data_IF_349030990229
#
_entry.id   IF_349030990229
#
_cell.length_a   1.000
_cell.length_b   1.000
_cell.length_c   1.000
_cell.angle_alpha   90.00
_cell.angle_beta   90.00
_cell.angle_gamma   90.00
#
_symmetry.space_group_name_H-M   'P 1'
#
loop_
_entity.id
_entity.type
_entity.pdbx_description
1 polymer ?
#
# COMPACT_ATOMS: atom_id res chain seq x y z
N UNK A 1 13.39 14.03 -36.75
CA UNK A 1 12.86 14.46 -35.40
C UNK A 1 10.95 15.02 -35.94
N UNK A 2 10.65 13.94 -34.56
CA UNK A 2 9.07 14.45 -34.90
C UNK A 2 8.60 15.91 -34.28
N UNK A 3 7.87 16.89 -34.99
CA UNK A 3 7.38 17.79 -33.82
C UNK A 3 6.61 17.22 -33.31
N UNK A 4 6.60 18.01 -31.81
CA UNK A 4 5.67 17.98 -31.04
C UNK A 4 5.27 18.92 -30.76
N UNK A 5 3.81 19.36 -31.25
CA UNK A 5 3.49 21.20 -30.63
C UNK A 5 2.74 21.48 -29.99
N UNK A 6 2.96 20.13 -28.68
CA UNK A 6 1.77 20.60 -27.55
C UNK A 6 2.83 20.00 -26.44
N UNK A 7 3.95 19.65 -26.58
CA UNK A 7 5.10 19.78 -25.57
C UNK A 7 4.97 20.53 -24.55
N UNK A 8 4.15 22.13 -24.81
CA UNK A 8 3.76 22.63 -23.36
C UNK A 8 3.17 22.53 -22.80
N UNK A 9 2.06 21.68 -23.14
CA UNK A 9 1.30 21.02 -22.01
C UNK A 9 1.97 19.98 -20.38
N UNK A 10 3.26 19.80 -21.40
CA UNK A 10 3.94 19.09 -19.77
C UNK A 10 4.00 20.13 -18.65
N UNK A 11 4.45 21.06 -18.74
CA UNK A 11 4.41 22.52 -17.75
C UNK A 11 3.06 22.37 -17.18
N UNK A 12 2.18 21.44 -16.41
CA UNK A 12 1.15 21.18 -16.04
C UNK A 12 0.74 22.77 -15.16
N UNK A 13 1.61 23.34 -14.67
CA UNK A 13 1.55 24.57 -13.37
C UNK A 13 1.27 25.64 -14.15
N UNK A 14 1.90 26.17 -15.81
CA UNK A 14 1.52 26.97 -16.62
C UNK A 14 0.57 27.48 -16.24
N UNK A 15 0.42 29.27 -16.40
CA UNK A 15 -0.78 29.50 -16.78
C UNK A 15 -1.99 29.01 -18.23
N UNK A 16 -0.53 29.05 -19.18
CA UNK A 16 -1.10 28.65 -20.87
C UNK A 16 -2.10 27.06 -20.20
N UNK A 17 -1.45 26.53 -19.52
CA UNK A 17 -1.55 25.04 -19.54
C UNK A 17 -3.07 25.33 -18.95
N UNK A 18 -2.71 25.97 -17.76
CA UNK A 18 -4.43 25.91 -16.63
C UNK A 18 -5.72 25.85 -17.71
N UNK A 19 -5.40 27.62 -18.70
CA UNK A 19 -6.21 27.98 -19.45
C UNK A 19 -6.66 27.05 -20.24
N UNK A 20 -5.67 26.02 -20.87
CA UNK A 20 -6.08 25.19 -22.33
C UNK A 20 -7.28 24.29 -21.22
N UNK A 21 -6.73 23.74 -20.31
CA UNK A 21 -7.29 22.67 -19.67
C UNK A 21 -8.75 23.20 -19.14
N UNK A 22 -8.79 24.37 -18.95
CA UNK A 22 -10.64 24.95 -18.50
C UNK A 22 -11.16 24.80 -19.74
N UNK A 23 -10.95 25.84 -20.39
CA UNK A 23 -11.15 26.01 -21.81
C UNK A 23 -11.85 24.63 -22.46
N UNK A 24 -10.99 23.08 -22.04
CA UNK A 24 -10.99 22.02 -22.67
C UNK A 24 -12.59 21.26 -21.70
N UNK A 25 -12.45 21.69 -20.28
CA UNK A 25 -13.38 21.13 -19.31
C UNK A 25 -14.58 21.89 -19.93
N UNK A 26 -14.70 23.13 -19.79
CA UNK A 26 -16.11 23.70 -20.82
C UNK A 26 -16.61 23.31 -21.66
N UNK A 27 -15.77 22.71 -22.66
CA UNK A 27 -16.59 21.87 -23.75
C UNK A 27 -16.90 20.70 -23.45
N UNK A 28 -16.20 19.85 -22.68
CA UNK A 28 -16.55 19.03 -22.53
C UNK A 28 -17.95 18.71 -21.32
N UNK A 29 -17.57 19.00 -20.21
CA UNK A 29 -18.73 19.81 -19.49
C UNK A 29 -20.25 19.97 -20.20
N UNK A 30 -20.42 20.87 -20.75
CA UNK A 30 -21.55 21.75 -22.34
C UNK A 30 -21.53 20.36 -22.64
N UNK A 31 -20.85 19.84 -23.44
CA UNK A 31 -21.19 18.43 -24.19
C UNK A 31 -21.95 17.17 -23.33
N UNK A 32 -21.72 17.00 -22.49
CA UNK A 32 -21.88 16.07 -21.59
C UNK A 32 -22.98 16.09 -20.59
N UNK A 33 -23.30 17.63 -20.21
CA UNK A 33 -24.93 18.41 -20.12
C UNK A 33 -26.09 18.13 -20.76
N UNK A 34 -25.78 18.34 -21.82
CA UNK A 34 -27.07 18.04 -22.95
C UNK A 34 -27.28 16.59 -23.32
N UNK A 35 -26.63 15.67 -22.67
CA UNK A 35 -27.12 14.72 -23.19
C UNK A 35 -28.29 14.19 -22.17
N UNK A 36 -29.60 13.83 -22.93
CA UNK A 36 -30.75 13.90 -22.08
C UNK A 36 -31.02 12.70 -21.44
N UNK A 37 -30.63 11.87 -21.14
CA UNK A 37 -30.69 10.53 -20.06
C UNK A 37 -29.58 10.85 -19.40
N UNK A 38 -28.90 11.51 -19.47
CA UNK A 38 -27.66 11.86 -18.23
C UNK A 38 -28.18 11.89 -16.87
N UNK A 39 -29.06 12.41 -16.66
CA UNK A 39 -29.93 13.13 -15.16
C UNK A 39 -30.53 11.18 -14.75
N UNK A 40 -30.78 10.87 -15.21
CA UNK A 40 -31.60 9.01 -14.91
C UNK A 40 -30.35 8.82 -14.70
N UNK A 41 -28.80 8.55 -15.73
CA UNK A 41 -28.12 7.09 -15.73
C UNK A 41 -27.49 7.62 -13.85
N UNK A 42 -27.74 8.69 -13.96
CA UNK A 42 -27.04 9.49 -12.56
C UNK A 42 -27.82 9.41 -11.12
N UNK A 43 -29.28 9.47 -11.15
CA UNK A 43 -29.79 9.14 -10.17
C UNK A 43 -30.17 7.54 -10.36
N UNK A 44 -29.97 6.66 -11.16
CA UNK A 44 -29.93 5.27 -11.11
C UNK A 44 -28.45 4.72 -10.32
N UNK A 45 -27.32 5.29 -10.82
CA UNK A 45 -26.21 4.96 -10.26
C UNK A 45 -26.29 5.47 -8.17
N UNK A 46 -26.55 6.72 -8.46
CA UNK A 46 -26.98 6.96 -6.86
C UNK A 46 -27.12 6.07 -5.96
N UNK A 47 -28.71 5.72 -6.53
CA UNK A 47 -29.59 5.10 -5.78
C UNK A 47 -29.13 3.49 -5.42
N UNK A 48 -28.00 2.90 -5.98
CA UNK A 48 -27.18 1.55 -6.27
C UNK A 48 -26.12 1.71 -5.49
N UNK A 49 -25.81 3.03 -5.60
CA UNK A 49 -24.25 3.14 -4.76
C UNK A 49 -24.85 3.56 -3.21
N UNK A 50 -25.62 4.11 -2.68
CA UNK A 50 -26.13 4.95 -1.24
C UNK A 50 -26.71 3.11 -0.81
N UNK A 51 -25.72 2.73 -0.77
CA UNK A 51 -26.07 1.29 0.32
C UNK A 51 -24.94 1.22 1.43
N UNK A 52 -25.31 1.23 2.42
CA UNK A 52 -23.99 0.88 4.00
C UNK A 52 -23.17 -0.08 3.82
N UNK A 53 -21.72 0.09 3.53
CA UNK A 53 -20.92 -0.82 3.51
C UNK A 53 -20.05 -0.35 5.15
N UNK A 54 -19.98 -1.90 5.37
CA UNK A 54 -18.83 -2.58 6.58
C UNK A 54 -17.87 -2.85 6.54
N UNK A 55 -16.89 -2.33 6.56
CA UNK A 55 -15.31 -3.45 6.68
C UNK A 55 -15.13 -4.10 7.77
N UNK A 56 -14.07 -5.46 7.51
CA UNK A 56 -13.84 -6.20 8.41
C UNK A 56 -13.49 -5.91 9.54
N UNK A 57 -13.99 -5.61 10.58
CA UNK A 57 -13.25 -5.28 12.15
C UNK A 57 -12.19 -5.89 12.34
N UNK A 58 -11.14 -4.81 12.80
CA UNK A 58 -9.52 -5.39 12.87
C UNK A 58 -10.02 -4.82 14.86
N UNK A 59 -8.67 -5.90 15.30
CA UNK A 59 -8.66 -6.06 16.49
C UNK A 59 -6.90 -5.45 17.18
N UNK A 60 -6.79 -4.04 17.20
CA UNK A 60 -5.05 -3.56 17.38
C UNK A 60 -5.39 -3.57 18.99
N UNK A 61 -4.27 -4.25 20.12
CA UNK A 61 -4.59 -4.12 21.65
C UNK A 61 -5.75 -4.29 21.98
N UNK A 62 -6.54 -3.15 22.93
CA UNK A 62 -7.63 -3.06 23.48
C UNK A 62 -8.42 -2.39 22.58
N UNK A 63 -8.85 -2.28 21.51
CA UNK A 63 -9.36 -1.64 19.95
C UNK A 63 -9.59 -2.21 18.84
N UNK A 64 -11.07 -2.15 18.51
CA UNK A 64 -11.64 -2.57 17.07
C UNK A 64 -11.42 -1.20 15.88
N UNK A 65 -10.77 -1.60 15.26
CA UNK A 65 -10.89 -0.67 14.34
C UNK A 65 -11.94 -1.20 13.04
N UNK A 66 -12.59 -0.08 12.23
CA UNK A 66 -13.58 -0.83 11.14
C UNK A 66 -14.18 0.79 9.89
N UNK A 67 -13.59 0.15 8.93
CA UNK A 67 -14.16 1.27 8.38
C UNK A 67 -16.25 0.79 7.96
N UNK A 68 -16.47 2.27 7.79
CA UNK A 68 -17.42 1.78 7.56
C UNK A 68 -18.17 3.43 6.77
N UNK A 69 -19.03 3.14 5.59
CA UNK A 69 -19.80 4.09 5.08
C UNK A 69 -21.17 3.70 4.74
N UNK A 70 -21.92 5.48 5.16
CA UNK A 70 -23.25 5.09 5.43
C UNK A 70 -24.12 4.96 3.92
N UNK A 71 -23.20 4.99 2.84
CA UNK A 71 -23.50 5.06 1.61
C UNK A 71 -23.45 7.10 1.03
N UNK A 72 -23.45 7.55 2.20
CA UNK A 72 -22.98 9.24 1.82
C UNK A 72 -21.82 10.06 1.38
N UNK A 73 -20.98 8.99 2.01
CA UNK A 73 -19.46 9.77 1.79
C UNK A 73 -18.45 9.13 0.62
N UNK A 74 -18.02 9.81 0.51
CA UNK A 74 -16.78 9.61 -0.95
C UNK A 74 -16.00 8.77 -0.33
N UNK A 75 -15.62 8.72 0.47
CA UNK A 75 -14.46 7.44 1.47
C UNK A 75 -15.26 7.10 2.51
N UNK A 76 -15.36 5.48 2.99
CA UNK A 76 -15.74 5.10 4.21
C UNK A 76 -14.66 6.27 5.14
N UNK A 77 -15.18 6.16 6.50
CA UNK A 77 -14.77 6.63 7.52
C UNK A 77 -13.89 5.48 8.88
N UNK A 78 -13.12 5.74 8.89
CA UNK A 78 -12.55 4.70 10.21
C UNK A 78 -12.86 4.96 11.49
N UNK A 79 -13.26 4.15 12.09
CA UNK A 79 -14.01 4.10 13.28
C UNK A 79 -12.96 3.50 14.40
N UNK A 80 -13.29 3.47 15.49
CA UNK A 80 -12.41 2.74 17.04
C UNK A 80 -13.39 2.91 17.67
N UNK A 81 -12.87 1.29 18.49
CA UNK A 81 -14.28 1.18 19.28
C UNK A 81 -12.85 0.34 20.41
N UNK A 82 -13.49 1.37 21.56
CA UNK A 82 -12.51 0.67 22.65
C UNK A 82 -13.42 -0.96 23.71
N UNK A 83 -12.48 -1.27 23.68
CA UNK A 83 -13.21 -2.53 24.43
C UNK A 83 -14.51 -1.87 25.55
N UNK A 84 -15.80 -2.19 25.45
CA UNK A 84 -16.61 -1.83 26.61
C UNK A 84 -17.27 -0.38 26.21
N UNK A 85 -16.63 0.15 25.43
CA UNK A 85 -17.33 1.63 24.87
C UNK A 85 -17.65 1.63 23.59
N UNK A 86 -18.67 2.66 23.55
CA UNK A 86 -19.57 3.31 21.87
C UNK A 86 -18.05 3.04 20.76
N UNK A 87 -18.61 2.85 19.45
CA UNK A 87 -17.70 3.37 18.70
C UNK A 87 -17.61 4.75 18.33
N UNK A 88 -16.55 5.43 17.88
CA UNK A 88 -16.39 6.55 17.52
C UNK A 88 -15.81 6.91 16.13
N UNK A 89 -15.89 8.14 15.37
CA UNK A 89 -14.61 8.45 14.16
C UNK A 89 -13.59 8.35 14.62
N UNK A 90 -12.90 7.57 14.50
CA UNK A 90 -10.80 7.94 14.58
C UNK A 90 -10.16 8.56 13.01
N UNK A 91 -10.40 8.47 12.08
CA UNK A 91 -10.18 9.04 11.32
C UNK A 91 -11.09 8.96 9.98
N UNK A 92 -11.65 10.24 9.40
CA UNK A 92 -12.56 10.37 8.58
C UNK A 92 -11.65 10.70 7.31
N UNK A 93 -11.47 10.62 6.58
CA UNK A 93 -10.76 10.89 5.02
C UNK A 93 -11.40 12.28 4.31
N UNK A 94 -12.78 12.19 4.35
CA UNK A 94 -13.30 12.97 3.71
C UNK A 94 -13.11 14.58 3.85
N UNK A 95 -12.26 14.57 5.23
CA UNK A 95 -11.91 16.27 5.63
C UNK A 95 -10.70 16.25 5.75
N UNK A 96 -9.71 15.08 4.99
CA UNK A 96 -8.15 15.81 5.07
C UNK A 96 -8.17 16.28 3.57
N UNK A 97 -8.87 16.76 3.19
CA UNK A 97 -8.71 18.28 1.90
C UNK A 97 -10.40 19.12 1.97
N UNK A 98 -9.69 20.32 1.68
CA UNK A 98 -11.00 20.72 1.76
C UNK A 98 -11.60 20.83 0.43
N UNK A 99 -10.89 20.33 -0.87
CA UNK A 99 -11.85 20.00 -2.46
C UNK A 99 -12.53 18.46 -2.56
N UNK A 100 -12.04 17.26 -1.05
CA UNK A 100 -12.11 16.18 -1.40
C UNK A 100 -11.58 15.32 -2.03
N UNK A 101 -10.10 16.11 -2.53
CA UNK A 101 -9.24 15.13 -3.64
C UNK A 101 -8.23 14.12 -2.65
N UNK A 102 -8.35 14.58 -1.63
CA UNK A 102 -7.11 13.52 -0.62
C UNK A 102 -7.76 12.43 -0.49
N UNK A 103 -7.31 11.26 -0.71
CA UNK A 103 -7.93 9.88 -0.77
C UNK A 103 -6.68 9.08 0.12
N UNK A 104 -7.57 8.23 1.22
CA UNK A 104 -6.97 7.53 2.03
C UNK A 104 -6.48 6.34 1.13
N UNK A 105 -4.42 5.77 1.31
CA UNK A 105 -4.36 4.87 -0.20
C UNK A 105 -3.45 3.61 1.28
N UNK A 106 -3.89 3.75 2.41
CA UNK A 106 -3.56 2.44 3.35
C UNK A 106 -3.32 2.77 4.71
N UNK A 107 -3.36 1.70 5.75
CA UNK A 107 -3.31 2.17 7.11
C UNK A 107 -2.42 0.56 7.43
N UNK A 108 -1.87 1.10 8.47
CA UNK A 108 -1.14 -0.40 9.34
C UNK A 108 -1.20 0.10 10.50
N UNK A 109 -1.06 -1.01 11.64
CA UNK A 109 -1.01 -0.39 13.22
C UNK A 109 0.14 -1.42 13.69
N UNK A 110 1.19 -0.60 14.53
CA UNK A 110 2.03 -0.69 15.13
C UNK A 110 1.80 -2.29 16.16
N UNK A 111 2.78 -3.38 16.15
CA UNK A 111 2.18 -4.39 16.85
C UNK A 111 1.86 -3.81 17.75
N UNK A 112 2.17 -3.29 18.97
CA UNK A 112 1.54 -3.09 20.01
C UNK A 112 0.23 -2.35 20.38
N UNK A 113 -0.27 -1.97 19.32
CA UNK A 113 -1.63 -1.31 18.25
C UNK A 113 -1.59 0.20 19.02
N UNK A 114 -0.04 0.94 19.71
CA UNK A 114 0.03 2.12 20.27
C UNK A 114 -0.20 3.25 18.88
N UNK A 115 0.61 3.07 17.84
CA UNK A 115 0.72 3.75 16.83
C UNK A 115 -0.35 3.02 15.49
N UNK A 116 -0.87 4.00 14.56
CA UNK A 116 -1.40 3.65 13.04
C UNK A 116 -0.89 4.63 12.24
N UNK A 117 -0.21 3.87 11.10
CA UNK A 117 0.26 4.83 10.04
C UNK A 117 -0.96 4.84 9.24
N UNK A 118 -1.38 5.75 8.30
CA UNK A 118 -1.90 6.44 7.47
C UNK A 118 -1.32 6.72 6.47
N UNK A 119 -1.71 6.63 4.91
CA UNK A 119 -0.88 6.72 3.87
C UNK A 119 -2.20 7.60 3.13
N UNK A 120 -1.70 8.58 2.38
CA UNK A 120 -2.22 9.64 1.96
C UNK A 120 -1.75 10.50 0.34
N UNK A 121 -2.80 10.13 -0.55
CA UNK A 121 -2.57 10.36 -1.77
C UNK A 121 -3.72 11.93 -1.93
N UNK A 122 -2.96 13.02 -2.87
CA UNK A 122 -3.73 13.98 -3.05
C UNK A 122 -3.55 13.88 -5.00
N UNK A 123 -5.03 14.80 -4.83
CA UNK A 123 -5.31 15.23 -6.38
C UNK A 123 -5.40 13.82 -7.48
N UNK A 124 -5.00 12.62 -6.78
CA UNK A 124 -5.13 11.47 -8.17
C UNK A 124 -3.83 10.66 -8.21
N UNK A 125 -2.54 11.82 -7.41
CA UNK A 125 -1.42 11.34 -7.60
C UNK A 125 -1.11 9.76 -7.25
N UNK A 126 0.47 9.57 -7.21
CA UNK A 126 1.00 8.21 -7.40
C UNK A 126 1.54 8.95 -5.61
N UNK A 127 2.05 9.96 -5.95
CA UNK A 127 2.64 10.10 -4.73
C UNK A 127 1.64 9.81 -3.62
N UNK A 128 2.70 9.29 -2.49
CA UNK A 128 2.07 9.65 -0.94
C UNK A 128 2.76 9.87 0.07
N UNK A 129 1.86 10.67 0.89
CA UNK A 129 2.33 11.11 2.45
C UNK A 129 1.98 10.05 3.34
N UNK A 130 3.02 9.43 4.24
CA UNK A 130 2.56 8.36 5.52
C UNK A 130 3.00 9.51 6.83
N UNK A 131 1.84 9.56 7.52
CA UNK A 131 1.39 10.32 9.02
C UNK A 131 0.88 9.53 9.78
N UNK A 132 1.41 9.53 10.82
CA UNK A 132 0.98 9.05 12.16
C UNK A 132 0.20 9.12 13.43
N UNK A 133 -0.98 8.68 14.24
CA UNK A 133 -1.88 8.74 15.02
C UNK A 133 -1.49 7.97 16.14
N UNK A 134 -1.70 8.46 17.01
CA UNK A 134 -1.90 7.56 18.79
C UNK A 134 -3.30 7.00 18.42
N UNK A 135 -3.45 5.46 18.78
CA UNK A 135 -4.42 5.16 18.52
C UNK A 135 -5.58 5.30 19.80
N UNK A 136 -4.85 5.81 21.22
CA UNK A 136 -5.83 5.62 22.56
C UNK A 136 -6.39 7.41 22.54
N UNK A 137 -5.59 8.30 21.50
CA UNK A 137 -6.17 9.33 22.08
C UNK A 137 -6.32 10.28 20.20
N UNK A 138 -6.49 9.26 19.41
CA UNK A 138 -6.08 9.90 18.09
C UNK A 138 -5.05 11.34 17.57
N UNK A 139 -4.37 11.12 18.52
CA UNK A 139 -3.27 12.36 18.39
C UNK A 139 -2.64 12.39 16.89
N UNK A 140 -2.22 13.16 16.14
CA UNK A 140 -1.80 13.47 15.45
C UNK A 140 -0.26 13.55 15.24
N UNK A 141 0.51 12.53 15.41
CA UNK A 141 2.28 12.56 15.35
C UNK A 141 2.57 13.99 14.50
N UNK A 142 3.85 14.44 15.09
CA UNK A 142 4.85 15.50 13.98
C UNK A 142 5.39 14.48 12.46
N UNK A 143 5.73 13.35 12.41
CA UNK A 143 6.15 12.40 11.53
C UNK A 143 5.14 12.51 10.24
N UNK A 144 6.16 12.76 9.64
CA UNK A 144 5.58 13.31 7.87
C UNK A 144 6.33 12.58 7.27
N UNK A 145 6.11 11.53 6.25
CA UNK A 145 7.15 10.60 5.24
C UNK A 145 6.62 11.18 4.20
N UNK A 146 7.81 11.50 3.05
CA UNK A 146 7.09 11.90 1.95
C UNK A 146 8.06 11.67 0.69
N UNK A 147 7.60 11.52 -0.50
CA UNK A 147 8.10 10.62 -1.81
C UNK A 147 7.85 8.93 -1.54
N UNK A 148 6.74 8.85 -1.19
CA UNK A 148 6.35 7.36 -0.89
C UNK A 148 5.37 7.39 -2.16
N UNK A 149 5.61 6.24 -2.87
CA UNK A 149 4.99 5.47 -4.05
C UNK A 149 4.69 4.03 -3.45
N UNK A 150 3.09 3.18 -3.68
CA UNK A 150 3.38 1.88 -3.54
C UNK A 150 3.74 0.80 -2.50
N UNK A 151 3.46 1.74 -1.39
CA UNK A 151 4.54 1.70 0.11
C UNK A 151 3.08 2.01 1.20
N UNK A 152 3.11 1.04 2.16
CA UNK A 152 2.49 1.87 3.37
C UNK A 152 3.76 1.50 4.97
N UNK A 153 3.66 1.87 5.49
CA UNK A 153 4.41 1.55 6.77
C UNK A 153 4.56 0.48 7.17
N UNK A 154 5.78 -0.42 7.23
CA UNK A 154 5.79 -2.21 8.12
C UNK A 154 6.37 -1.69 8.94
N UNK A 155 5.97 -2.04 10.11
CA UNK A 155 6.17 -1.68 11.70
C UNK A 155 7.19 -2.73 12.12
N UNK A 156 8.32 -2.23 12.80
CA UNK A 156 9.48 -3.24 13.56
C UNK A 156 9.98 -1.73 14.84
N UNK A 157 9.96 -2.46 15.78
CA UNK A 157 10.58 -1.66 16.88
C UNK A 157 10.04 -0.36 16.97
N UNK A 158 11.36 0.56 17.51
CA UNK A 158 10.49 1.92 17.49
C UNK A 158 10.10 2.64 16.26
N UNK A 159 9.79 2.26 15.10
CA UNK A 159 9.85 2.44 13.90
C UNK A 159 8.76 2.15 13.18
N UNK A 160 9.58 2.47 11.67
CA UNK A 160 8.66 1.38 10.41
C UNK A 160 9.60 1.66 9.35
N UNK A 161 9.67 0.30 8.31
CA UNK A 161 10.46 0.29 7.08
C UNK A 161 9.38 0.81 6.11
N UNK A 162 9.26 1.41 5.21
CA UNK A 162 8.80 1.79 3.84
C UNK A 162 9.71 2.34 3.07
N UNK A 163 8.64 1.64 1.18
CA UNK A 163 9.61 1.91 0.47
C UNK A 163 9.55 3.65 -0.25
N UNK A 164 10.31 3.79 -0.81
CA UNK A 164 10.45 5.94 -1.00
C UNK A 164 11.77 6.17 -1.69
N UNK A 165 11.59 7.29 -2.36
CA UNK A 165 12.35 7.76 -3.47
C UNK A 165 12.77 9.05 -2.91
N UNK A 166 14.18 9.46 -3.40
CA UNK A 166 14.55 10.71 -3.32
C UNK A 166 13.91 11.58 -4.40
N UNK A 167 14.29 12.60 -3.09
CA UNK A 167 12.68 14.20 -3.24
C UNK A 167 13.34 14.29 -4.76
N UNK A 168 12.16 15.02 -5.55
CA UNK A 168 12.41 14.94 -6.90
C UNK A 168 13.34 16.70 -7.17
N UNK A 169 13.14 17.02 -8.05
CA UNK A 169 13.47 18.67 -7.88
C UNK A 169 12.69 19.06 -8.38
N UNK A 170 12.42 20.21 -7.57
CA UNK A 170 11.24 21.42 -7.33
C UNK A 170 10.64 21.66 -8.49
N UNK A 171 9.47 21.26 -8.58
CA UNK A 171 8.29 21.40 -9.89
C UNK A 171 8.41 20.48 -10.98
N UNK A 172 9.10 19.51 -10.49
CA UNK A 172 9.24 18.54 -11.59
C UNK A 172 8.52 16.87 -11.02
N UNK A 173 7.90 16.85 -9.83
CA UNK A 173 7.13 16.12 -9.34
C UNK A 173 6.28 15.21 -9.65
N UNK A 174 6.02 15.33 -10.99
CA UNK A 174 4.94 14.54 -12.06
C UNK A 174 5.81 14.43 -13.17
N UNK A 175 7.06 14.85 -13.82
CA UNK A 175 7.65 14.81 -14.71
C UNK A 175 8.58 13.58 -14.78
N UNK A 176 9.49 13.22 -13.08
CA UNK A 176 10.34 12.81 -13.02
C UNK A 176 9.95 11.50 -12.73
N UNK A 177 10.95 10.41 -13.46
CA UNK A 177 10.70 8.71 -13.68
C UNK A 177 10.80 8.38 -12.25
N UNK A 178 9.99 7.63 -11.89
CA UNK A 178 10.04 7.16 -10.42
C UNK A 178 11.22 6.30 -10.85
N UNK A 179 12.43 6.13 -10.87
CA UNK A 179 13.80 5.22 -10.24
C UNK A 179 14.19 5.29 -9.26
N UNK A 180 15.09 4.21 -9.00
CA UNK A 180 15.65 4.00 -7.78
C UNK A 180 15.55 4.03 -6.52
N UNK A 181 14.03 3.49 -6.84
CA UNK A 181 13.16 3.07 -5.55
C UNK A 181 13.86 2.69 -4.19
N UNK A 182 13.94 2.66 -3.18
CA UNK A 182 14.67 2.40 -1.65
C UNK A 182 13.74 1.91 -0.80
N UNK A 183 14.29 1.18 0.23
CA UNK A 183 13.81 0.94 1.62
C UNK A 183 14.49 1.88 2.45
N UNK A 184 13.30 2.48 3.27
CA UNK A 184 13.98 3.08 4.46
C UNK A 184 13.85 2.63 5.70
N UNK A 185 14.00 3.04 6.99
CA UNK A 185 13.20 3.05 8.50
C UNK A 185 13.65 4.37 8.87
N UNK A 186 12.25 4.56 9.34
CA UNK A 186 11.72 5.50 10.39
C UNK A 186 12.04 4.92 11.47
N UNK A 187 12.27 5.97 12.57
CA UNK A 187 12.35 6.12 13.92
C UNK A 187 11.06 6.94 13.76
N UNK A 188 10.05 6.69 14.97
CA UNK A 188 9.31 7.57 15.33
C UNK A 188 10.19 8.88 16.13
N UNK A 189 9.30 10.11 15.57
CA UNK A 189 9.90 10.80 16.12
C UNK A 189 11.33 11.62 15.93
N UNK A 190 11.67 11.16 14.93
CA UNK A 190 12.73 11.80 14.14
C UNK A 190 12.33 12.55 13.25
N UNK A 191 13.23 13.19 12.17
CA UNK A 191 12.97 13.73 10.94
C UNK A 191 13.48 13.11 9.47
N UNK A 192 12.79 12.85 8.65
CA UNK A 192 12.78 11.99 7.83
C UNK A 192 14.25 12.23 7.08
N UNK A 193 14.75 13.14 7.15
CA UNK A 193 16.36 13.47 6.71
C UNK A 193 17.79 12.62 7.41
N UNK A 194 16.64 12.15 8.44
CA UNK A 194 17.67 11.01 9.26
C UNK A 194 16.99 9.24 8.99
N UNK A 195 16.74 9.53 8.10
CA UNK A 195 16.36 7.92 7.88
C UNK A 195 16.81 7.07 7.32
N UNK A 196 17.49 6.07 7.85
CA UNK A 196 18.28 5.07 7.72
C UNK A 196 18.02 4.21 6.04
N UNK A 197 18.78 4.11 5.16
CA UNK A 197 18.53 3.85 3.99
C UNK A 197 18.86 2.15 4.24
N UNK A 198 17.96 1.06 3.91
CA UNK A 198 18.44 -0.12 4.61
C UNK A 198 18.39 -1.08 2.85
N UNK A 199 17.63 -0.87 2.43
CA UNK A 199 18.25 -1.60 1.08
C UNK A 199 17.79 -0.59 -0.63
N UNK A 200 19.24 -0.74 -1.51
CA UNK A 200 18.37 -0.08 -2.63
C UNK A 200 19.33 -1.07 -3.10
N UNK A 201 19.26 -1.00 -5.36
CA UNK A 201 19.78 -1.75 -5.83
C UNK A 201 20.03 -0.79 -7.40
N UNK A 202 21.59 0.47 -6.94
CA UNK A 202 21.55 1.02 -7.72
C UNK A 202 21.53 0.37 -9.26
N UNK A 203 21.79 -0.55 -9.36
CA UNK A 203 22.45 -1.28 -10.48
C UNK A 203 20.97 -1.39 -11.84
N UNK A 204 19.83 -1.87 -10.75
CA UNK A 204 18.24 -1.82 -11.37
C UNK A 204 17.88 -1.01 -11.16
N UNK A 205 17.53 0.17 -11.58
CA UNK A 205 17.20 1.66 -10.96
C UNK A 205 15.44 1.34 -11.63
N UNK A 206 15.22 0.40 -11.84
CA UNK A 206 13.59 0.52 -12.57
C UNK A 206 12.90 -0.87 -11.59
N UNK A 207 14.04 -0.96 -10.52
CA UNK A 207 13.11 -2.19 -9.31
C UNK A 207 12.22 -1.49 -8.71
N UNK A 208 11.07 -1.84 -8.31
CA UNK A 208 10.61 -1.83 -6.71
C UNK A 208 10.41 -2.77 -5.81
N UNK A 209 10.52 -1.98 -4.59
CA UNK A 209 10.73 -3.37 -3.54
C UNK A 209 9.22 -2.83 -2.43
N UNK A 210 9.37 -3.93 -1.53
CA UNK A 210 8.48 -4.19 -0.85
C UNK A 210 8.83 -4.57 0.58
N UNK A 211 8.77 -4.03 1.62
CA UNK A 211 9.51 -4.36 2.66
C UNK A 211 8.31 -5.56 3.60
N UNK A 212 8.78 -6.20 4.41
CA UNK A 212 8.04 -7.08 5.19
C UNK A 212 8.34 -7.22 5.98
N UNK A 213 8.36 -7.61 7.41
CA UNK A 213 8.48 -8.36 8.73
C UNK A 213 8.07 -9.33 9.49
N UNK A 214 8.86 -10.24 9.74
CA UNK A 214 8.45 -11.25 10.80
C UNK A 214 7.57 -11.10 12.28
N UNK A 215 6.83 -11.97 12.20
CA UNK A 215 5.71 -11.66 12.97
C UNK A 215 6.51 -11.04 14.80
N UNK A 216 7.94 -12.35 14.82
CA UNK A 216 9.29 -11.81 16.24
C UNK A 216 9.75 -10.99 15.91
N UNK A 217 10.00 -10.10 14.92
CA UNK A 217 10.54 -9.18 14.31
C UNK A 217 12.10 -9.44 14.43
N UNK A 218 12.25 -10.55 14.21
CA UNK A 218 13.87 -10.94 14.15
C UNK A 218 14.45 -10.70 12.46
N UNK A 219 12.88 -11.16 11.43
CA UNK A 219 13.49 -10.95 10.16
C UNK A 219 12.57 -10.47 9.57
N UNK A 220 13.67 -9.39 7.99
CA UNK A 220 13.27 -8.34 7.20
C UNK A 220 13.38 -9.25 6.32
N UNK A 221 12.17 -8.78 5.26
CA UNK A 221 12.49 -9.60 3.47
C UNK A 221 11.97 -8.00 2.45
N UNK A 222 12.93 -8.25 1.64
CA UNK A 222 12.43 -7.27 0.66
C UNK A 222 12.39 -8.27 -0.54
N UNK A 223 10.92 -7.89 -1.02
CA UNK A 223 10.54 -8.45 -2.15
C UNK A 223 10.71 -7.84 -3.20
N UNK A 224 11.36 -7.79 -4.33
CA UNK A 224 11.98 -7.44 -4.99
C UNK A 224 11.08 -7.44 -6.52
N UNK A 225 10.26 -6.46 -7.49
CA UNK A 225 9.33 -6.64 -8.81
C UNK A 225 10.27 -5.50 -10.27
N UNK A 226 10.11 -6.17 -11.45
CA UNK A 226 11.12 -5.46 -12.24
C UNK A 226 9.69 -4.76 -12.87
N UNK A 227 8.40 -5.59 -13.15
CA UNK A 227 7.61 -5.48 -13.95
C UNK A 227 5.93 -5.92 -13.28
N UNK A 228 4.74 -6.31 -13.70
CA UNK A 228 3.50 -6.75 -13.28
C UNK A 228 3.70 -8.25 -12.86
N UNK A 229 4.43 -9.02 -13.00
CA UNK A 229 4.80 -10.16 -13.22
C UNK A 229 6.29 -10.55 -12.51
N UNK A 230 6.31 -11.67 -12.09
CA UNK A 230 7.64 -11.83 -10.90
C UNK A 230 7.90 -11.28 -10.28
N UNK A 231 8.64 -11.82 -9.01
CA UNK A 231 9.35 -11.62 -7.95
C UNK A 231 10.45 -12.03 -7.25
N UNK A 232 11.50 -11.52 -6.53
CA UNK A 232 12.84 -11.75 -6.13
C UNK A 232 12.38 -11.94 -4.90
N UNK A 233 12.99 -12.81 -3.74
CA UNK A 233 12.91 -12.58 -2.43
C UNK A 233 14.07 -12.14 -2.34
N UNK A 234 14.56 -11.09 -1.19
CA UNK A 234 15.44 -11.25 -0.09
C UNK A 234 15.14 -11.02 1.44
N UNK A 235 16.12 -11.90 2.13
CA UNK A 235 15.87 -11.60 3.74
C UNK A 235 17.20 -11.40 4.30
N UNK A 236 16.89 -10.96 5.23
CA UNK A 236 17.85 -11.27 6.59
C UNK A 236 17.45 -11.29 8.03
N UNK A 237 18.53 -11.29 8.92
CA UNK A 237 17.96 -11.01 10.54
C UNK A 237 18.22 -9.28 10.44
N UNK A 238 17.35 -8.79 11.37
CA UNK A 238 17.35 -7.25 11.68
C UNK A 238 18.42 -6.65 12.25
N UNK A 239 18.65 -7.88 13.52
CA UNK A 239 19.92 -7.60 13.83
C UNK A 239 21.69 -7.64 13.14
N UNK A 240 21.03 -8.25 12.20
CA UNK A 240 23.01 -8.23 11.36
C UNK A 240 22.01 -7.40 10.20
N UNK A 241 23.22 -5.88 9.96
CA UNK A 241 22.75 -4.86 9.20
C UNK A 241 23.36 -5.21 7.88
N UNK A 242 24.40 -5.91 8.41
CA UNK A 242 25.61 -6.31 6.52
C UNK A 242 25.00 -7.34 5.39
N UNK A 243 24.17 -8.02 5.57
CA UNK A 243 24.01 -8.41 4.21
C UNK A 243 22.51 -9.29 4.04
N UNK A 244 21.78 -9.06 2.87
CA UNK A 244 20.97 -9.98 2.27
C UNK A 244 21.01 -11.00 1.87
N UNK A 245 20.33 -11.92 1.99
CA UNK A 245 20.19 -13.36 1.59
C UNK A 245 19.49 -13.38 0.42
N UNK A 246 20.16 -13.88 -0.54
CA UNK A 246 18.54 -14.29 -1.72
C UNK A 246 17.97 -15.71 -1.43
N UNK A 247 16.24 -15.14 -1.42
CA UNK A 247 15.40 -16.72 -0.78
C UNK A 247 15.03 -17.12 -2.34
N UNK A 248 14.65 -16.38 -2.96
CA UNK A 248 13.63 -16.70 -4.44
C UNK A 248 14.11 -15.87 -5.41
N UNK A 249 15.30 -16.30 -6.14
CA UNK A 249 15.79 -16.06 -7.15
C UNK A 249 14.91 -15.29 -8.57
N UNK A 250 15.48 -14.82 -9.61
CA UNK A 250 14.81 -14.69 -10.86
C UNK A 250 13.28 -13.89 -10.92
N UNK A 251 12.64 -13.73 -11.90
CA UNK A 251 11.01 -13.25 -12.14
C UNK A 251 10.43 -13.42 -13.04
N UNK A 252 10.63 -14.78 -13.27
CA UNK A 252 9.91 -15.58 -13.96
C UNK A 252 8.69 -16.14 -13.02
N UNK A 253 8.83 -16.40 -11.55
CA UNK A 253 7.20 -16.73 -10.44
C UNK A 253 7.08 -15.58 -9.69
N UNK A 254 5.98 -15.31 -8.97
CA UNK A 254 5.63 -14.45 -8.29
C UNK A 254 5.59 -15.33 -6.59
N UNK A 255 6.32 -14.72 -5.57
CA UNK A 255 6.49 -15.17 -4.63
C UNK A 255 5.46 -13.80 -3.41
N UNK A 256 4.85 -13.89 -2.96
CA UNK A 256 3.86 -12.98 -1.86
C UNK A 256 3.90 -13.78 -0.67
N UNK A 257 4.19 -12.56 -0.12
CA UNK A 257 5.13 -12.91 1.58
C UNK A 257 3.76 -13.20 1.91
N UNK A 258 3.06 -14.28 2.81
CA UNK A 258 1.94 -14.39 4.04
C UNK A 258 2.45 -13.80 5.46
N UNK A 259 3.16 -14.60 5.57
CA UNK A 259 3.90 -14.33 7.27
C UNK A 259 4.91 -15.21 7.45
N UNK A 260 5.94 -14.59 8.47
CA UNK A 260 6.67 -15.68 8.71
C UNK A 260 6.68 -15.19 10.71
N UNK A 261 7.64 -16.50 11.03
CA UNK A 261 7.67 -16.55 12.73
C UNK A 261 8.59 -17.47 13.48
N UNK A 262 9.40 -16.83 14.09
CA UNK A 262 10.93 -18.16 14.68
C UNK A 262 11.00 -18.54 13.52
N UNK A 263 12.21 -17.67 12.60
CA UNK A 263 12.56 -18.31 11.40
C UNK A 263 12.18 -19.14 10.25
N UNK A 264 10.85 -19.21 10.24
CA UNK A 264 10.00 -20.30 9.49
C UNK A 264 9.46 -18.54 8.51
N UNK A 265 9.06 -18.85 7.21
CA UNK A 265 8.48 -18.15 6.75
C UNK A 265 7.23 -18.71 5.65
N UNK A 266 6.14 -18.10 4.63
CA UNK A 266 5.20 -18.75 4.36
C UNK A 266 5.48 -17.72 2.77
N UNK A 267 4.97 -18.35 1.71
CA UNK A 267 5.23 -17.61 0.30
C UNK A 267 3.97 -18.22 -0.24
N UNK A 268 3.31 -17.54 -0.76
CA UNK A 268 1.80 -18.05 -1.67
C UNK A 268 3.28 -17.91 -3.08
N UNK A 269 3.14 -18.67 -3.98
CA UNK A 269 4.08 -18.89 -5.85
C UNK A 269 2.64 -19.60 -6.48
N UNK A 270 3.25 -19.16 -8.13
CA UNK A 270 2.94 -20.18 -8.84
C UNK A 270 4.27 -20.18 -9.70
N UNK A 271 4.74 -20.68 -8.77
CA UNK A 271 6.42 -21.93 -8.93
C UNK A 271 5.93 -23.30 -9.28
N UNK A 272 5.94 -23.73 -10.87
CA UNK A 272 5.15 -24.59 -11.06
C UNK A 272 3.70 -25.01 -10.76
N UNK A 273 3.22 -24.05 -10.57
CA UNK A 273 1.66 -24.09 -9.79
C UNK A 273 0.86 -22.98 -10.11
N UNK A 274 0.31 -22.75 -11.47
CA UNK A 274 -0.43 -21.61 -12.26
C UNK A 274 -1.97 -21.93 -11.62
N UNK A 275 -2.02 -22.30 -10.13
CA UNK A 275 -3.70 -22.07 -9.69
C UNK A 275 -2.81 -21.99 -8.25
N UNK A 276 -1.46 -21.71 -8.19
CA UNK A 276 -0.79 -21.14 -7.02
C UNK A 276 -0.72 -22.38 -5.70
N UNK A 277 0.40 -22.36 -5.03
CA UNK A 277 0.63 -23.06 -4.08
C UNK A 277 1.27 -22.35 -2.74
N UNK A 278 1.41 -22.88 -1.72
CA UNK A 278 2.30 -22.31 -0.39
C UNK A 278 3.45 -23.34 0.07
N UNK A 279 4.60 -22.48 -0.15
CA UNK A 279 5.73 -22.79 0.06
C UNK A 279 6.36 -22.52 1.50
N UNK A 280 7.21 -22.91 2.51
CA UNK A 280 7.41 -22.88 3.66
C UNK A 280 8.97 -22.83 3.73
N UNK A 281 9.58 -21.86 3.71
CA UNK A 281 10.86 -20.76 4.11
C UNK A 281 11.26 -21.24 5.13
N UNK A 282 12.41 -22.09 6.15
CA UNK A 282 13.40 -22.41 6.48
C UNK A 282 14.61 -21.65 6.96
N UNK A 283 14.09 -20.08 7.53
CA UNK A 283 15.27 -19.45 7.63
C UNK A 283 16.97 -19.99 8.30
N UNK A 284 17.59 -19.99 7.71
CA UNK A 284 19.20 -20.74 8.14
C UNK A 284 20.03 -20.41 7.38
N UNK A 285 21.33 -20.46 7.79
CA UNK A 285 22.53 -20.09 6.81
C UNK A 285 22.30 -20.81 5.36
N UNK A 286 21.71 -21.86 5.33
CA UNK A 286 21.00 -22.32 3.47
C UNK A 286 19.47 -22.55 3.63
N UNK A 287 18.79 -21.98 3.50
CA UNK A 287 17.48 -21.90 3.49
C UNK A 287 16.65 -23.19 2.89
N UNK A 288 15.71 -24.02 3.11
CA UNK A 288 15.54 -25.21 3.22
C UNK A 288 13.73 -24.36 2.22
N UNK A 289 13.84 -24.89 1.89
CA UNK A 289 12.08 -24.64 0.86
C UNK A 289 11.34 -26.08 0.90
N UNK A 290 10.35 -26.10 1.50
CA UNK A 290 8.88 -26.85 1.38
C UNK A 290 8.23 -26.91 1.35
N UNK A 291 7.01 -27.75 0.68
CA UNK A 291 5.82 -27.59 0.49
C UNK A 291 4.82 -27.51 1.42
N UNK A 292 4.26 -26.38 1.58
CA UNK A 292 3.21 -26.93 2.76
C UNK A 292 1.67 -26.49 2.43
N UNK A 293 1.86 -25.85 1.79
CA UNK A 293 -0.10 -26.03 1.12
C UNK A 293 -0.01 -26.44 -0.57
N UNK A 294 -0.24 -27.53 -0.98
CA UNK A 294 -0.22 -27.54 -2.64
C UNK A 294 -1.08 -26.71 -3.25
N UNK A 295 -1.29 -27.17 -4.50
CA UNK A 295 -2.19 -26.98 -5.89
C UNK A 295 -3.38 -27.29 -5.44
N UNK A 296 -4.26 -27.19 -5.74
CA UNK A 296 -5.47 -27.57 -6.31
C UNK A 296 -5.64 -27.21 -7.35
N UNK A 297 -7.12 -27.82 -8.00
CA UNK A 297 -7.84 -27.34 -9.31
C UNK A 297 -8.79 -25.94 -9.53
N UNK A 298 -8.48 -25.07 -8.18
CA UNK A 298 -8.87 -24.06 -8.06
C UNK A 298 -8.11 -22.85 -7.57
N UNK A 299 -8.01 -21.83 -7.95
CA UNK A 299 -6.64 -20.94 -8.08
C UNK A 299 -7.18 -20.61 -6.49
N UNK A 300 -5.65 -20.74 -6.29
CA UNK A 300 -5.52 -19.77 -4.68
C UNK A 300 -4.77 -18.43 -5.00
N UNK A 301 -5.95 -17.54 -4.39
CA UNK A 301 -6.09 -16.30 -4.53
C UNK A 301 -4.96 -15.56 -3.57
N UNK A 302 -5.38 -15.87 -2.24
CA UNK A 302 -4.92 -15.40 -0.77
C UNK A 302 -4.87 -16.49 0.18
N UNK A 303 -3.40 -16.35 1.24
CA UNK A 303 -3.53 -17.18 2.20
C UNK A 303 -3.51 -16.02 3.53
N UNK A 304 -4.13 -15.78 4.36
CA UNK A 304 -4.28 -15.05 5.66
C UNK A 304 -4.01 -15.97 6.92
N UNK A 305 -3.71 -15.30 7.81
CA UNK A 305 -3.43 -16.08 9.15
C UNK A 305 -3.94 -15.12 10.32
N UNK A 306 -5.47 -15.60 10.79
CA UNK A 306 -6.16 -15.05 12.20
C UNK A 306 -5.96 -15.86 13.69
N UNK A 307 -5.58 -15.55 14.53
CA UNK A 307 -6.15 -16.64 15.49
C UNK A 307 -5.38 -17.48 15.56
N UNK A 308 -4.20 -17.87 15.28
CA UNK A 308 -3.93 -19.43 15.06
C UNK A 308 -3.88 -20.19 14.82
N UNK A 309 -4.95 -19.82 13.41
CA UNK A 309 -5.31 -20.81 11.75
C UNK A 309 -4.64 -19.78 10.88
N UNK A 310 -4.61 -20.50 9.88
CA UNK A 310 -4.50 -20.03 8.40
C UNK A 310 -6.01 -20.31 7.40
N UNK A 311 -6.21 -19.11 7.00
CA UNK A 311 -7.20 -19.41 5.65
C UNK A 311 -6.79 -18.99 4.47
N UNK A 312 -6.92 -20.13 3.61
CA UNK A 312 -7.01 -20.09 2.60
C UNK A 312 -8.16 -19.32 1.19
N UNK A 313 -8.28 -18.63 0.68
CA UNK A 313 -9.12 -18.23 -0.42
C UNK A 313 -8.99 -18.58 -1.80
N UNK A 314 -10.04 -19.55 -1.99
CA UNK A 314 -9.67 -19.95 -3.51
C UNK A 314 -10.90 -19.20 -4.12
N UNK A 315 -10.76 -19.21 -5.95
CA UNK A 315 -11.77 -18.98 -7.09
C UNK A 315 -12.30 -20.09 -7.57
N UNK A 316 -13.61 -20.08 -7.50
CA UNK A 316 -14.01 -21.40 -8.14
C UNK A 316 -15.15 -20.38 -8.66
N UNK A 317 -15.20 -21.04 -10.01
CA UNK A 317 -16.20 -20.56 -11.13
C UNK A 317 -17.05 -19.04 -10.82
N UNK A 318 -15.62 -18.29 -10.34
CA UNK A 318 -15.73 -16.64 -10.86
C UNK A 318 -16.68 -16.26 -9.61
N UNK A 319 -16.50 -17.49 -8.20
CA UNK A 319 -16.98 -17.02 -6.83
C UNK A 319 -15.84 -17.74 -5.69
N UNK A 320 -15.62 -17.05 -4.62
CA UNK A 320 -14.96 -16.56 -3.62
C UNK A 320 -15.30 -17.73 -2.65
#
# INVERSE_FOLDING_TARGET
EVADPYRWLEEGRSDETQQWIAAQNKLSKNYLSAIPYRPAIRQRLTELWHSPQFGIPERHGDRLFFFYNDGGHNQSILYCQPDGEEARIFLDPNTLSPDGTAALTGISFSKNGKYMAYSLAVSGSDWSEIRIMECATGHLLADRIHWVKFSCAVWCGEGFYYSGFDAPDTGKEYEAQSLAQKIFYHRLGSEQSEDQTVYHDPEHPQRYFQASVSRDEQHLFIIASEGTSGSEVLYRRIEDETKFHLLFSGFDYDYTFVCADRGEALFLTNEQAPNGKVVRAILQNNPQIEPWLPESDNRLIQVTSAGGAYFAHYLKDACS
#
